data_IF_353245780030
#
_entry.id   IF_353245780030
#
_cell.length_a   1.000
_cell.length_b   1.000
_cell.length_c   1.000
_cell.angle_alpha   90.00
_cell.angle_beta   90.00
_cell.angle_gamma   90.00
#
_symmetry.space_group_name_H-M   'P 1'
#
loop_
_entity.id
_entity.type
_entity.pdbx_description
1 polymer ?
#
# COMPACT_ATOMS: atom_id res chain seq x y z
N UNK A 1 27.90 27.63 -9.28
CA UNK A 1 26.34 27.88 -8.28
C UNK A 1 26.33 25.70 -8.24
N UNK A 2 26.40 25.62 -6.70
CA UNK A 2 26.32 24.29 -6.58
C UNK A 2 24.87 23.64 -6.13
N UNK A 3 23.95 25.05 -5.94
CA UNK A 3 22.60 24.24 -4.90
C UNK A 3 21.64 24.09 -6.49
N UNK A 4 21.81 24.34 -7.27
CA UNK A 4 20.97 23.80 -8.85
C UNK A 4 21.16 22.67 -9.23
N UNK A 5 22.47 21.95 -8.87
CA UNK A 5 22.42 20.95 -9.47
C UNK A 5 22.11 19.62 -9.01
N UNK A 6 21.76 18.63 -9.76
CA UNK A 6 20.74 17.79 -9.53
C UNK A 6 22.23 16.99 -8.30
N UNK A 7 21.19 16.26 -7.06
CA UNK A 7 21.91 15.29 -6.46
C UNK A 7 22.36 14.17 -6.29
N UNK A 8 23.46 13.80 -6.89
CA UNK A 8 24.01 12.79 -7.83
C UNK A 8 23.43 11.43 -7.10
N UNK A 9 23.11 11.69 -5.81
CA UNK A 9 21.88 10.39 -5.27
C UNK A 9 21.13 9.31 -6.17
N UNK A 10 20.68 10.81 -7.12
CA UNK A 10 19.30 10.32 -7.95
C UNK A 10 19.90 9.70 -9.37
N UNK A 11 21.15 9.30 -9.48
CA UNK A 11 21.33 8.56 -10.47
C UNK A 11 21.50 6.94 -10.00
N UNK A 12 21.26 6.78 -8.76
CA UNK A 12 21.00 5.33 -8.31
C UNK A 12 19.51 4.82 -8.92
N UNK A 13 18.76 5.30 -8.67
CA UNK A 13 17.67 5.46 -9.71
C UNK A 13 17.25 6.03 -10.98
N UNK A 14 18.22 5.85 -11.05
CA UNK A 14 18.01 5.79 -13.12
C UNK A 14 17.70 7.44 -13.72
N UNK A 15 17.73 8.29 -12.30
CA UNK A 15 16.79 9.75 -12.85
C UNK A 15 17.83 10.75 -13.50
N UNK A 16 17.68 11.25 -14.79
CA UNK A 16 18.35 11.96 -15.61
C UNK A 16 17.71 13.34 -15.58
N UNK A 17 16.46 13.53 -15.29
CA UNK A 17 16.10 14.99 -15.53
C UNK A 17 15.14 15.05 -14.13
N UNK A 18 14.43 16.40 -14.29
CA UNK A 18 13.74 16.74 -13.03
C UNK A 18 12.33 16.77 -13.49
N UNK A 19 11.99 16.61 -14.44
CA UNK A 19 10.49 16.09 -15.11
C UNK A 19 10.37 14.23 -14.74
N UNK A 20 11.57 13.56 -14.91
CA UNK A 20 11.59 12.37 -14.07
C UNK A 20 11.61 12.13 -12.88
N UNK A 21 12.47 13.25 -12.15
CA UNK A 21 12.46 12.84 -10.95
C UNK A 21 11.12 13.50 -9.84
N UNK A 22 10.32 13.98 -11.07
CA UNK A 22 8.83 14.94 -10.26
C UNK A 22 7.96 13.92 -10.56
N UNK A 23 7.78 13.22 -11.58
CA UNK A 23 7.20 12.28 -11.80
C UNK A 23 7.02 10.84 -11.50
N UNK A 24 8.42 10.79 -10.80
CA UNK A 24 8.67 9.26 -9.84
C UNK A 24 8.39 9.60 -8.39
N UNK A 25 8.84 10.54 -7.78
CA UNK A 25 9.09 10.66 -6.43
C UNK A 25 8.43 11.69 -5.81
N UNK A 26 8.26 12.78 -6.56
CA UNK A 26 6.83 13.78 -5.99
C UNK A 26 5.19 13.15 -5.99
N UNK A 27 4.72 13.10 -4.95
CA UNK A 27 3.57 12.98 -4.21
C UNK A 27 2.29 14.19 -4.16
N UNK A 28 1.65 14.44 -4.62
CA UNK A 28 0.63 15.57 -4.82
C UNK A 28 -0.21 14.92 -3.60
N UNK A 29 -0.70 15.39 -2.36
CA UNK A 29 -1.94 15.37 -1.49
C UNK A 29 -3.10 15.28 -1.94
N UNK A 30 -3.45 13.94 -3.18
CA UNK A 30 -4.97 14.24 -3.46
C UNK A 30 -5.80 13.73 -2.38
N UNK A 31 -6.70 14.48 -1.82
CA UNK A 31 -7.10 14.40 -0.48
C UNK A 31 -9.00 14.81 -0.97
N UNK A 32 -9.64 14.08 -0.37
CA UNK A 32 -11.04 14.34 -1.04
C UNK A 32 -11.83 15.05 0.02
N UNK A 33 -13.01 15.81 -0.12
CA UNK A 33 -13.40 16.78 0.17
C UNK A 33 -13.75 17.20 1.84
N UNK A 34 -13.68 15.72 2.63
CA UNK A 34 -13.84 15.72 3.74
C UNK A 34 -12.63 15.81 4.92
N UNK A 35 -11.59 15.71 3.62
CA UNK A 35 -10.04 15.74 4.82
C UNK A 35 -10.25 17.15 5.52
N UNK A 36 -9.78 17.37 6.64
CA UNK A 36 -9.87 18.82 6.96
C UNK A 36 -8.47 19.56 6.24
N UNK A 37 -9.13 20.87 6.16
CA UNK A 37 -8.28 22.15 5.01
C UNK A 37 -6.74 21.99 6.01
N UNK A 38 -6.80 22.05 7.07
CA UNK A 38 -4.98 22.13 7.99
C UNK A 38 -4.54 20.97 7.19
N UNK A 39 -5.56 19.84 7.00
CA UNK A 39 -4.23 18.55 6.90
C UNK A 39 -3.72 18.78 5.29
N UNK A 40 -4.78 19.20 4.42
CA UNK A 40 -4.20 19.73 2.73
C UNK A 40 -3.41 20.09 2.83
N UNK A 41 -3.13 21.26 3.68
CA UNK A 41 -2.35 22.98 3.62
C UNK A 41 -0.99 22.20 3.88
N UNK A 42 -1.42 21.68 5.14
CA UNK A 42 0.21 21.07 5.98
C UNK A 42 0.78 20.24 4.89
N UNK A 43 0.25 19.24 3.71
CA UNK A 43 0.78 18.33 2.88
C UNK A 43 0.88 18.82 1.56
N UNK A 44 0.45 19.76 1.22
CA UNK A 44 1.19 20.86 0.10
C UNK A 44 2.30 20.97 0.47
N UNK A 45 2.79 21.44 1.72
CA UNK A 45 4.28 21.87 2.11
C UNK A 45 5.04 20.64 1.72
N UNK A 46 4.30 19.45 2.12
CA UNK A 46 5.03 18.29 1.76
C UNK A 46 5.53 17.92 0.45
N UNK A 47 4.59 18.39 -0.36
CA UNK A 47 4.58 18.06 -1.81
C UNK A 47 5.84 18.99 -2.51
N UNK A 48 5.92 20.28 -1.47
CA UNK A 48 6.50 21.27 -2.21
C UNK A 48 8.17 20.73 -2.00
N UNK A 49 8.55 20.74 -0.67
CA UNK A 49 9.67 19.67 -0.08
C UNK A 49 10.28 18.46 -0.69
N UNK A 50 9.35 18.07 -1.42
CA UNK A 50 9.83 16.30 -1.94
C UNK A 50 9.99 17.39 -3.79
N UNK A 51 9.30 18.38 -3.92
CA UNK A 51 9.64 19.16 -5.54
C UNK A 51 11.50 19.15 -5.58
N UNK A 52 11.58 20.18 -4.33
CA UNK A 52 13.26 20.56 -4.31
C UNK A 52 13.65 19.22 -3.94
N UNK A 53 13.56 18.48 -3.58
CA UNK A 53 14.45 17.48 -3.03
C UNK A 53 15.63 17.07 -4.12
N UNK A 54 14.86 17.44 -5.35
CA UNK A 54 15.59 17.31 -6.47
C UNK A 54 16.98 17.51 -6.83
N UNK A 55 17.14 18.99 -6.24
CA UNK A 55 18.47 19.44 -6.32
C UNK A 55 19.28 19.28 -4.48
N UNK A 56 18.57 18.52 -3.57
CA UNK A 56 19.20 18.06 -2.46
C UNK A 56 18.01 17.15 -1.82
N UNK A 57 18.68 15.74 -1.68
CA UNK A 57 17.85 14.47 -1.51
C UNK A 57 17.62 14.72 0.20
N UNK A 58 18.34 15.70 1.24
CA UNK A 58 18.35 15.66 2.79
C UNK A 58 16.98 16.59 2.88
N UNK A 59 16.02 17.20 1.56
CA UNK A 59 15.05 17.91 1.87
C UNK A 59 13.81 16.60 1.58
N UNK A 60 13.78 15.95 0.55
CA UNK A 60 12.98 14.53 0.67
C UNK A 60 13.27 14.02 2.02
N UNK A 61 13.86 13.97 3.04
CA UNK A 61 13.72 13.34 4.58
C UNK A 61 12.83 14.14 5.04
N UNK A 62 13.19 15.61 5.20
CA UNK A 62 12.20 16.74 6.15
C UNK A 62 10.71 16.63 5.38
N UNK A 63 10.58 16.57 4.00
CA UNK A 63 9.28 15.88 3.58
C UNK A 63 8.07 14.98 4.10
N UNK A 64 9.56 13.81 4.18
CA UNK A 64 8.48 12.36 5.22
C UNK A 64 8.12 12.84 6.48
N UNK A 65 9.52 13.27 6.91
CA UNK A 65 9.53 14.05 8.64
C UNK A 65 8.29 14.43 8.61
N UNK A 66 7.66 15.71 7.99
CA UNK A 66 6.48 16.47 8.19
C UNK A 66 5.12 15.85 7.61
N UNK A 67 5.35 14.60 7.11
CA UNK A 67 4.26 13.65 6.23
C UNK A 67 3.69 12.99 7.43
N UNK A 68 4.74 12.44 8.41
CA UNK A 68 4.77 11.69 9.29
C UNK A 68 3.89 12.44 10.82
N UNK A 69 3.93 13.73 10.86
CA UNK A 69 3.56 14.22 11.60
C UNK A 69 2.04 14.79 11.30
N UNK A 70 1.78 15.06 9.78
CA UNK A 70 0.81 15.03 9.42
C UNK A 70 -0.14 14.10 9.68
N UNK A 71 0.30 12.28 9.60
CA UNK A 71 -0.22 11.06 10.09
C UNK A 71 -0.48 11.59 11.48
N UNK A 72 0.01 12.14 12.34
CA UNK A 72 -0.23 12.22 13.72
C UNK A 72 -1.42 13.21 14.25
N UNK A 73 -1.11 14.28 13.30
CA UNK A 73 -2.46 15.47 13.38
C UNK A 73 -4.15 14.98 12.80
N UNK A 74 -3.71 14.01 11.66
CA UNK A 74 -4.85 12.98 11.27
C UNK A 74 -5.72 12.97 12.61
N UNK A 75 -5.08 11.80 13.06
CA UNK A 75 -5.66 10.80 14.02
C UNK A 75 -5.76 11.67 15.07
N UNK A 76 -5.50 12.44 15.53
CA UNK A 76 -5.87 13.22 16.95
C UNK A 76 -6.91 14.28 16.40
N UNK A 77 -6.96 14.91 15.16
CA UNK A 77 -8.52 15.79 14.28
C UNK A 77 -9.60 14.43 14.83
N UNK A 78 -9.05 13.24 14.17
CA UNK A 78 -10.23 12.24 14.04
C UNK A 78 -10.85 11.91 15.54
N UNK A 79 -9.63 11.71 16.66
CA UNK A 79 -10.15 11.42 18.11
C UNK A 79 -10.55 12.80 18.44
N UNK A 80 -11.01 13.83 18.33
CA UNK A 80 -11.62 15.19 18.49
C UNK A 80 -13.09 14.91 17.63
N UNK A 81 -13.13 14.66 16.60
CA UNK A 81 -14.57 13.96 16.17
C UNK A 81 -15.30 13.54 16.45
N UNK A 82 -14.67 12.43 17.11
CA UNK A 82 -15.27 10.72 18.22
C UNK A 82 -15.27 11.57 19.59
N UNK A 83 -15.62 12.70 20.02
CA UNK A 83 -14.92 12.96 21.22
C UNK A 83 -14.33 12.28 22.34
N UNK A 84 -13.05 11.84 21.90
CA UNK A 84 -11.93 11.05 22.17
C UNK A 84 -11.31 11.51 22.77
N UNK A 85 -11.05 11.65 24.28
CA UNK A 85 -9.69 13.23 24.53
C UNK A 85 -8.65 12.87 24.50
N UNK A 86 -7.82 14.13 24.20
CA UNK A 86 -6.47 14.21 23.72
C UNK A 86 -5.71 14.31 25.09
N UNK A 87 -6.02 14.46 26.50
CA UNK A 87 -5.63 14.28 27.48
C UNK A 87 -6.07 13.71 28.12
N UNK A 88 -4.84 12.97 28.85
CA UNK A 88 -5.30 12.39 30.65
C UNK A 88 -6.18 13.06 31.43
N UNK A 89 -7.17 12.66 32.29
CA UNK A 89 -7.86 13.22 33.71
C UNK A 89 -6.56 13.71 34.49
N UNK A 90 -6.98 14.70 35.25
CA UNK A 90 -6.21 15.84 36.13
C UNK A 90 -5.65 14.46 37.25
N UNK A 91 -4.44 14.84 37.50
CA UNK A 91 -4.08 14.03 38.64
C UNK A 91 -4.60 14.74 40.26
N UNK A 92 -3.91 14.05 41.17
CA UNK A 92 -4.42 14.35 42.18
C UNK A 92 -4.07 15.81 42.68
N UNK A 93 -2.73 16.36 41.82
CA UNK A 93 -2.18 17.69 41.94
C UNK A 93 -2.40 18.64 40.88
N UNK A 94 -3.80 18.25 40.13
CA UNK A 94 -4.74 19.06 38.97
C UNK A 94 -3.67 18.90 37.82
N UNK A 95 -2.44 18.74 37.52
CA UNK A 95 -1.31 18.46 36.50
C UNK A 95 -2.20 17.25 35.31
N UNK A 96 -2.04 17.89 34.52
CA UNK A 96 -2.71 17.27 32.99
C UNK A 96 -1.74 16.85 32.05
N UNK A 97 -1.82 15.75 31.67
CA UNK A 97 -0.40 15.41 30.94
C UNK A 97 -1.48 15.03 29.78
N UNK A 98 -0.94 15.22 27.79
CA UNK A 98 -1.32 14.61 26.68
C UNK A 98 -0.70 13.06 26.53
N UNK A 99 -2.12 12.65 26.24
CA UNK A 99 -2.55 11.06 26.03
C UNK A 99 -1.33 10.94 25.39
N UNK A 100 -0.38 9.84 25.46
CA UNK A 100 0.53 9.63 24.74
C UNK A 100 -0.23 9.01 23.10
N UNK A 101 0.32 9.02 21.75
CA UNK A 101 -0.23 8.76 20.74
C UNK A 101 -0.65 7.47 20.17
N UNK A 102 0.18 6.30 20.75
CA UNK A 102 -0.24 4.99 20.48
C UNK A 102 -1.72 4.95 21.46
N UNK A 103 -2.17 5.59 23.04
CA UNK A 103 -3.43 5.10 22.96
C UNK A 103 -4.19 6.15 22.35
N UNK A 104 -3.84 6.99 21.90
CA UNK A 104 -5.16 7.81 21.27
C UNK A 104 -5.43 7.06 19.55
N UNK A 105 -4.58 6.39 18.97
CA UNK A 105 -4.30 5.17 17.94
C UNK A 105 -5.43 4.20 18.35
N UNK A 106 -5.32 3.29 19.45
CA UNK A 106 -5.94 2.51 19.92
C UNK A 106 -7.32 2.69 19.90
N UNK A 107 -7.68 4.03 20.85
CA UNK A 107 -8.74 4.04 21.21
C UNK A 107 -9.68 4.97 19.63
N UNK A 108 -9.44 4.85 18.39
CA UNK A 108 -9.81 5.60 17.67
C UNK A 108 -9.93 4.41 16.85
N UNK A 109 -8.85 3.62 16.39
CA UNK A 109 -9.49 2.21 15.89
C UNK A 109 -9.89 1.44 16.79
N UNK A 110 -10.43 1.20 18.02
CA UNK A 110 -11.74 0.35 18.49
C UNK A 110 -12.61 0.71 18.20
N UNK A 111 -13.06 1.82 17.29
CA UNK A 111 -14.52 1.66 16.50
C UNK A 111 -14.00 0.23 15.54
N UNK A 112 -15.29 -0.44 14.86
CA UNK A 112 -14.92 -1.23 14.07
C UNK A 112 -15.04 -1.28 13.22
N UNK A 113 -15.30 0.23 12.49
CA UNK A 113 -15.55 0.59 10.64
C UNK A 113 -14.04 1.11 10.77
N UNK A 114 -13.16 1.72 11.63
CA UNK A 114 -11.70 2.10 11.95
C UNK A 114 -10.65 0.96 11.97
N UNK A 115 -11.23 0.03 12.29
CA UNK A 115 -10.20 -1.00 13.33
C UNK A 115 -9.12 -1.61 12.23
N UNK A 116 -9.07 -1.42 10.87
CA UNK A 116 -8.69 -2.01 9.91
C UNK A 116 -7.22 -1.04 9.99
N UNK A 117 -7.65 0.30 10.09
CA UNK A 117 -6.72 1.49 9.94
C UNK A 117 -5.36 1.45 10.94
N UNK A 118 -5.36 0.60 11.81
CA UNK A 118 -4.70 0.35 13.31
C UNK A 118 -3.17 -0.02 12.97
N UNK A 119 -2.88 -1.10 11.65
CA UNK A 119 -1.54 -1.58 11.71
C UNK A 119 -1.05 -0.30 10.58
N UNK A 120 -1.72 0.50 9.93
CA UNK A 120 -0.74 1.42 9.08
C UNK A 120 -0.70 2.75 10.10
N UNK A 121 -1.51 3.00 11.08
CA UNK A 121 -1.10 3.82 12.06
C UNK A 121 0.12 3.87 12.45
N UNK A 122 0.19 2.36 13.18
CA UNK A 122 1.06 2.04 13.91
C UNK A 122 2.31 1.35 13.50
N UNK A 123 2.66 1.18 12.18
CA UNK A 123 3.64 1.25 10.77
C UNK A 123 3.94 2.97 11.01
N UNK A 124 3.33 3.83 10.67
CA UNK A 124 4.04 5.03 10.87
C UNK A 124 4.75 6.01 11.94
N UNK A 125 3.72 5.73 13.36
CA UNK A 125 4.46 5.48 14.53
C UNK A 125 6.52 4.77 14.71
N UNK A 126 5.81 3.62 13.95
CA UNK A 126 7.39 3.20 13.98
C UNK A 126 8.42 3.37 13.16
N UNK A 127 8.25 3.98 11.90
CA UNK A 127 9.12 4.77 11.23
C UNK A 127 9.69 6.14 12.05
N UNK A 128 8.23 6.89 12.29
CA UNK A 128 8.91 7.98 12.99
C UNK A 128 9.60 8.16 14.15
N UNK A 129 9.63 6.72 14.80
CA UNK A 129 10.11 6.54 16.22
C UNK A 129 11.89 5.89 15.60
N UNK A 130 12.07 5.54 14.64
CA UNK A 130 13.20 4.71 14.23
C UNK A 130 14.22 6.31 13.76
N UNK A 131 13.68 7.46 13.13
CA UNK A 131 14.15 8.61 12.41
C UNK A 131 14.41 9.63 13.74
N UNK A 132 13.68 9.43 14.80
CA UNK A 132 14.03 10.23 15.78
C UNK A 132 14.71 9.87 16.41
N UNK A 133 15.19 8.46 16.67
CA UNK A 133 16.20 7.32 17.76
C UNK A 133 17.22 6.51 16.34
N UNK A 134 17.91 7.18 15.23
CA UNK A 134 18.54 6.39 14.34
C UNK A 134 19.26 5.55 15.30
N UNK A 135 19.39 4.32 15.13
CA UNK A 135 20.01 3.57 16.03
C UNK A 135 20.93 2.49 15.16
N UNK A 136 20.72 2.81 13.92
CA UNK A 136 21.58 2.70 12.25
C UNK A 136 21.78 3.49 11.25
N UNK A 137 22.87 3.63 10.77
CA UNK A 137 23.05 4.64 9.71
C UNK A 137 22.92 3.60 8.70
N UNK A 138 21.57 4.21 7.52
CA UNK A 138 21.00 2.93 6.44
C UNK A 138 21.42 4.16 5.19
N UNK A 139 22.13 3.26 4.56
CA UNK A 139 22.13 4.15 2.99
C UNK A 139 20.73 4.66 2.35
N UNK A 140 19.47 3.93 2.27
CA UNK A 140 18.54 4.31 2.02
C UNK A 140 17.70 5.37 2.94
N UNK A 141 18.72 5.85 3.61
CA UNK A 141 17.78 6.81 5.18
C UNK A 141 17.26 5.94 5.45
N UNK A 142 16.67 6.59 6.41
CA UNK A 142 15.34 5.93 7.46
C UNK A 142 14.30 5.07 7.04
N UNK A 143 13.74 5.54 5.68
CA UNK A 143 12.41 5.79 4.72
C UNK A 143 12.19 4.89 3.70
N UNK A 144 13.50 3.41 3.62
CA UNK A 144 13.32 3.61 1.89
C UNK A 144 11.77 3.16 1.60
N UNK A 145 11.68 3.20 0.03
CA UNK A 145 10.10 3.18 -0.35
C UNK A 145 9.45 4.99 -0.02
N UNK A 146 10.50 6.03 -0.50
CA UNK A 146 9.98 6.68 0.25
C UNK A 146 8.32 7.76 -0.69
N UNK A 147 8.56 7.62 -1.20
CA UNK A 147 7.50 8.20 -2.25
C UNK A 147 6.11 7.10 -2.31
N UNK A 148 5.89 5.94 -2.30
CA UNK A 148 5.42 4.68 -1.71
C UNK A 148 4.83 5.42 -0.21
N UNK A 149 5.83 4.91 0.62
CA UNK A 149 5.34 6.08 1.96
C UNK A 149 4.41 6.70 1.91
N UNK A 150 4.65 8.16 1.38
CA UNK A 150 3.55 9.45 0.84
C UNK A 150 2.38 9.03 0.29
N UNK A 151 2.30 7.86 -0.71
CA UNK A 151 1.07 7.41 -1.20
C UNK A 151 0.10 6.98 -0.36
N UNK A 152 0.55 5.70 0.66
CA UNK A 152 0.48 5.17 1.97
C UNK A 152 -0.34 6.24 2.79
N UNK A 153 0.36 7.60 2.89
CA UNK A 153 0.02 8.07 4.17
C UNK A 153 -1.20 8.99 3.53
N UNK A 154 -0.76 9.28 2.55
CA UNK A 154 -2.46 9.80 1.73
C UNK A 154 -3.24 9.42 1.48
N UNK A 155 -3.59 7.56 1.52
CA UNK A 155 -4.62 6.80 1.23
C UNK A 155 -4.89 6.66 2.86
N UNK A 156 -4.39 6.74 3.80
CA UNK A 156 -4.52 6.26 5.41
C UNK A 156 -5.57 7.32 5.87
N UNK A 157 -5.07 8.69 5.54
CA UNK A 157 -5.72 9.97 5.74
C UNK A 157 -7.24 9.97 5.27
N UNK A 158 -7.70 10.07 3.68
CA UNK A 158 -8.28 10.02 3.31
C UNK A 158 -9.38 8.78 3.79
N UNK A 159 -8.75 7.49 4.13
CA UNK A 159 -9.98 6.79 4.79
C UNK A 159 -10.22 6.78 6.45
N UNK A 160 -8.92 7.86 6.83
CA UNK A 160 -9.41 7.92 8.25
C UNK A 160 -11.14 8.95 7.86
N UNK A 161 -11.02 10.07 7.31
CA UNK A 161 -11.51 10.95 7.12
C UNK A 161 -13.14 10.31 6.25
N UNK A 162 -13.66 9.19 5.63
CA UNK A 162 -14.60 8.54 5.59
C UNK A 162 -15.90 8.83 5.99
N UNK A 163 -16.86 8.66 5.60
CA UNK A 163 -17.99 8.66 6.73
C UNK A 163 -18.46 7.08 6.77
N UNK A 164 -18.80 7.10 8.37
CA UNK A 164 -19.03 5.65 9.35
C UNK A 164 -19.22 5.06 8.03
N UNK A 165 -20.71 5.55 7.23
CA UNK A 165 -21.49 4.14 6.32
C UNK A 165 -20.70 3.89 5.16
N UNK A 166 -19.99 4.41 4.77
CA UNK A 166 -18.41 4.45 3.59
C UNK A 166 -17.87 3.14 3.80
N UNK A 167 -16.98 3.34 5.34
CA UNK A 167 -16.24 2.34 6.06
C UNK A 167 -17.24 1.01 6.32
N UNK A 168 -18.21 0.94 7.08
CA UNK A 168 -19.04 -0.33 7.07
C UNK A 168 -19.26 -0.60 5.81
N UNK A 169 -19.66 -0.06 4.83
CA UNK A 169 -19.83 -0.46 3.44
C UNK A 169 -19.09 -1.45 3.04
N UNK A 170 -17.49 -1.04 3.29
CA UNK A 170 -16.22 -1.41 2.60
C UNK A 170 -16.24 -2.50 3.65
N UNK A 171 -16.09 -2.62 4.99
CA UNK A 171 -16.18 -3.78 5.90
C UNK A 171 -16.78 -4.94 5.46
N UNK A 172 -18.06 -4.89 5.71
CA UNK A 172 -18.89 -5.98 5.21
C UNK A 172 -18.65 -6.30 3.83
N UNK A 173 -18.59 -5.55 2.88
CA UNK A 173 -18.18 -5.87 1.24
C UNK A 173 -16.42 -6.81 1.64
N UNK A 174 -15.48 -6.33 1.98
CA UNK A 174 -14.53 -7.16 2.25
C UNK A 174 -14.46 -8.40 3.05
N UNK A 175 -15.43 -8.23 4.06
CA UNK A 175 -15.88 -10.10 4.44
C UNK A 175 -16.43 -11.05 3.58
N UNK A 176 -17.14 -10.46 2.93
CA UNK A 176 -18.24 -11.27 1.92
C UNK A 176 -17.01 -11.82 0.62
N UNK A 177 -16.28 -10.61 0.30
CA UNK A 177 -15.29 -11.16 -0.55
C UNK A 177 -14.10 -11.97 -0.46
N UNK A 178 -13.85 -11.93 1.22
CA UNK A 178 -12.70 -13.16 1.60
C UNK A 178 -13.38 -14.32 1.92
N UNK A 179 -14.62 -14.47 1.68
CA UNK A 179 -15.57 -15.69 1.47
C UNK A 179 -15.14 -16.11 0.40
N UNK A 180 -15.62 -15.29 -1.00
CA UNK A 180 -15.69 -15.81 -2.03
C UNK A 180 -14.54 -15.64 -2.94
N UNK A 181 -13.31 -15.49 -2.53
CA UNK A 181 -11.91 -15.40 -3.09
C UNK A 181 -11.01 -16.72 -1.97
N UNK A 182 -11.61 -17.24 -1.09
CA UNK A 182 -10.95 -18.53 -0.20
C UNK A 182 -10.69 -19.58 -1.48
N UNK A 183 -11.73 -19.73 -2.39
CA UNK A 183 -12.17 -20.59 -3.48
C UNK A 183 -10.60 -20.75 -4.53
N UNK A 184 -9.89 -19.81 -4.20
CA UNK A 184 -8.40 -18.63 -5.28
C UNK A 184 -7.16 -18.89 -4.41
N UNK A 185 -7.34 -19.60 -2.89
CA UNK A 185 -5.99 -19.85 -2.37
C UNK A 185 -5.53 -20.50 -2.73
N UNK A 186 -5.88 -21.42 -3.45
CA UNK A 186 -4.61 -22.84 -3.86
C UNK A 186 -5.29 -23.58 -5.13
N UNK A 187 -4.89 -23.58 -6.44
CA UNK A 187 -5.71 -24.51 -7.55
C UNK A 187 -4.24 -24.11 -8.41
N UNK A 188 -4.94 -24.53 -9.70
CA UNK A 188 -4.71 -23.84 -11.23
C UNK A 188 -5.77 -23.08 -11.78
N UNK A 189 -5.29 -21.22 -12.39
CA UNK A 189 -6.40 -20.95 -12.59
C UNK A 189 -5.45 -20.41 -13.81
N UNK A 190 -7.07 -19.56 -15.03
CA UNK A 190 -6.31 -19.20 -16.10
C UNK A 190 -6.19 -17.75 -15.52
N UNK A 191 -5.84 -16.59 -15.85
CA UNK A 191 -5.81 -15.07 -15.71
C UNK A 191 -5.81 -14.24 -17.47
N UNK A 192 -6.61 -13.93 -18.18
CA UNK A 192 -6.80 -13.31 -19.24
C UNK A 192 -6.80 -12.20 -19.21
N UNK A 193 -5.53 -10.86 -19.69
CA UNK A 193 -5.72 -9.76 -19.71
C UNK A 193 -4.88 -9.69 -20.85
N UNK A 194 -5.45 -8.59 -21.75
CA UNK A 194 -4.85 -8.37 -22.78
C UNK A 194 -4.45 -8.77 -23.71
N UNK A 195 -5.24 -9.92 -24.33
CA UNK A 195 -4.95 -11.18 -25.05
C UNK A 195 -3.63 -12.00 -24.63
N UNK A 196 -3.35 -11.88 -23.36
CA UNK A 196 -2.53 -12.81 -22.90
C UNK A 196 -3.16 -13.52 -21.93
N UNK A 197 -2.59 -15.45 -21.92
CA UNK A 197 -3.28 -16.03 -20.93
C UNK A 197 -1.76 -16.18 -19.69
N UNK A 198 -2.33 -16.28 -18.73
CA UNK A 198 -1.55 -16.06 -17.27
C UNK A 198 -1.79 -17.31 -16.66
N UNK A 199 -0.72 -18.51 -16.46
CA UNK A 199 -1.51 -19.27 -15.53
C UNK A 199 -0.64 -18.86 -13.79
N UNK A 200 -2.18 -18.66 -13.30
CA UNK A 200 -1.81 -18.73 -11.75
C UNK A 200 -2.06 -19.71 -10.89
N UNK A 201 -1.27 -19.50 -10.12
CA UNK A 201 -1.68 -20.62 -8.88
C UNK A 201 -3.02 -20.29 -7.65
N UNK A 202 -2.16 -19.36 -6.91
CA UNK A 202 -3.24 -18.42 -5.97
C UNK A 202 -3.56 -16.74 -6.05
N UNK A 203 -4.68 -16.80 -5.06
CA UNK A 203 -4.70 -15.22 -5.06
C UNK A 203 -4.23 -15.19 -3.36
N UNK A 204 -3.11 -14.45 -3.15
CA UNK A 204 -2.66 -14.59 -1.70
C UNK A 204 -3.18 -13.63 -0.69
N UNK A 205 -3.51 -12.49 -1.51
CA UNK A 205 -4.58 -10.96 -0.04
C UNK A 205 -4.90 -10.44 -1.57
N UNK A 206 -5.89 -9.45 -1.09
CA UNK A 206 -6.62 -8.74 -1.77
C UNK A 206 -6.73 -7.28 -0.72
N UNK A 207 -7.32 -6.03 -1.39
CA UNK A 207 -7.67 -4.83 -1.00
C UNK A 207 -9.04 -4.67 -1.34
N UNK A 208 -10.25 -3.95 -0.63
CA UNK A 208 -11.20 -3.42 -1.45
C UNK A 208 -11.50 -2.16 -0.96
N UNK A 209 -12.14 -1.34 -2.09
CA UNK A 209 -12.41 -0.17 -1.73
C UNK A 209 -13.58 0.35 -2.57
N UNK A 210 -14.35 1.03 -1.73
CA UNK A 210 -15.87 1.61 -2.61
C UNK A 210 -15.28 2.80 -2.57
N UNK A 211 -15.37 3.89 -3.29
CA UNK A 211 -15.73 5.50 -2.86
C UNK A 211 -16.41 5.69 -3.80
N UNK A 212 -17.26 6.94 -3.72
CA UNK A 212 -18.73 7.08 -4.42
C UNK A 212 -18.75 6.68 -5.53
N UNK A 213 -18.47 6.51 -6.74
CA UNK A 213 -19.33 5.29 -7.58
C UNK A 213 -18.29 4.55 -8.16
N UNK A 214 -16.73 5.38 -7.99
CA UNK A 214 -16.04 4.39 -7.93
C UNK A 214 -15.42 2.96 -7.04
N UNK A 215 -15.56 1.33 -7.22
CA UNK A 215 -15.29 0.31 -6.62
C UNK A 215 -14.10 -0.23 -7.29
N UNK A 216 -13.18 -0.68 -6.44
CA UNK A 216 -12.14 -1.43 -6.98
C UNK A 216 -11.76 -2.53 -6.05
N UNK A 217 -11.28 -3.44 -6.63
CA UNK A 217 -10.90 -5.07 -6.18
C UNK A 217 -9.44 -4.91 -6.43
N UNK A 218 -8.55 -4.94 -5.38
CA UNK A 218 -7.46 -5.63 -5.32
C UNK A 218 -6.82 -6.85 -5.83
N UNK A 219 -5.78 -7.67 -6.30
CA UNK A 219 -5.87 -8.94 -6.27
C UNK A 219 -3.89 -9.22 -6.29
N UNK A 220 -3.42 -9.44 -4.87
CA UNK A 220 -1.96 -10.04 -5.42
C UNK A 220 -2.45 -11.46 -5.83
N UNK A 221 -1.48 -12.15 -6.42
CA UNK A 221 -1.77 -13.19 -7.53
C UNK A 221 -0.74 -13.27 -7.31
N UNK A 222 0.10 -15.12 -7.50
CA UNK A 222 1.13 -15.95 -7.75
C UNK A 222 1.15 -17.00 -9.25
N UNK A 223 1.53 -15.71 -10.21
CA UNK A 223 1.94 -16.44 -11.76
C UNK A 223 2.74 -17.82 -11.62
N UNK A 224 2.66 -18.31 -12.34
CA UNK A 224 3.67 -19.94 -12.54
C UNK A 224 4.59 -19.12 -13.50
N UNK A 225 5.83 -19.09 -13.17
CA UNK A 225 7.02 -18.37 -13.57
C UNK A 225 7.72 -19.86 -14.60
N UNK A 226 8.50 -19.04 -15.66
CA UNK A 226 9.26 -19.81 -16.10
C UNK A 226 10.57 -20.22 -15.20
N UNK A 227 11.51 -21.21 -14.71
CA UNK A 227 12.41 -21.59 -14.40
C UNK A 227 12.60 -21.00 -12.64
N UNK A 228 11.51 -21.16 -11.82
CA UNK A 228 11.14 -20.84 -10.55
C UNK A 228 12.31 -20.77 -9.40
N UNK A 229 13.37 -21.89 -9.70
CA UNK A 229 14.24 -21.40 -9.16
C UNK A 229 15.30 -20.54 -8.96
N UNK A 230 15.77 -20.77 -10.67
CA UNK A 230 16.61 -19.62 -10.89
C UNK A 230 16.08 -18.04 -10.73
N UNK A 231 14.48 -18.01 -10.92
CA UNK A 231 14.00 -16.42 -10.85
C UNK A 231 13.89 -16.34 -9.34
N UNK A 232 13.95 -16.96 -8.41
CA UNK A 232 13.21 -17.02 -6.93
C UNK A 232 15.07 -16.40 -6.58
N UNK A 233 15.79 -17.27 -6.50
CA UNK A 233 17.02 -17.83 -5.88
C UNK A 233 18.38 -15.83 -6.80
N UNK A 234 17.71 -15.61 -8.13
CA UNK A 234 18.36 -14.40 -8.08
C UNK A 234 17.39 -13.16 -7.93
N UNK A 235 16.69 -13.06 -7.06
CA UNK A 235 15.59 -11.95 -7.22
C UNK A 235 15.62 -10.82 -8.53
N UNK A 236 14.91 -12.35 -9.67
CA UNK A 236 14.19 -11.96 -11.09
C UNK A 236 12.58 -12.62 -10.84
N UNK A 237 12.27 -11.49 -10.02
CA UNK A 237 10.60 -11.64 -9.77
C UNK A 237 10.00 -10.23 -9.75
N UNK A 238 8.50 -10.54 -10.12
CA UNK A 238 7.97 -9.03 -10.28
C UNK A 238 6.45 -9.70 -9.63
N UNK A 239 5.98 -9.21 -8.55
CA UNK A 239 4.25 -9.24 -7.42
C UNK A 239 3.68 -8.93 -8.84
N UNK A 240 2.85 -10.25 -9.29
CA UNK A 240 1.18 -9.71 -10.22
C UNK A 240 0.79 -9.12 -9.12
N UNK A 241 0.09 -7.43 -9.21
CA UNK A 241 -0.98 -6.84 -8.55
C UNK A 241 -2.06 -6.41 -9.65
N UNK A 242 -3.48 -7.12 -9.63
CA UNK A 242 -4.55 -6.60 -10.43
C UNK A 242 -4.86 -5.73 -9.88
N UNK A 243 -5.92 -4.93 -10.50
CA UNK A 243 -6.45 -4.51 -10.35
C UNK A 243 -8.03 -3.92 -11.13
N UNK A 244 -9.42 -4.64 -10.64
CA UNK A 244 -10.33 -4.50 -11.22
C UNK A 244 -11.84 -3.73 -10.50
N UNK A 245 -12.32 -3.26 -10.95
CA UNK A 245 -13.24 -2.55 -11.53
C UNK A 245 -14.69 -3.42 -11.86
N UNK A 246 -16.09 -3.29 -11.59
CA UNK A 246 -17.16 -3.68 -12.66
C UNK A 246 -17.33 -5.26 -11.85
N UNK A 247 -16.55 -6.07 -11.27
CA UNK A 247 -15.85 -7.16 -10.85
C UNK A 247 -17.45 -8.00 -10.82
N UNK A 248 -17.44 -9.31 -10.80
CA UNK A 248 -17.93 -10.13 -10.45
C UNK A 248 -17.43 -11.48 -10.14
N UNK A 249 -17.98 -11.91 -9.07
CA UNK A 249 -17.28 -13.27 -9.03
C UNK A 249 -17.93 -14.65 -8.91
N UNK A 250 -18.15 -15.55 -9.20
CA UNK A 250 -19.38 -16.19 -9.52
C UNK A 250 -18.31 -18.10 -9.49
N UNK A 251 -18.81 -18.34 -8.67
CA UNK A 251 -18.49 -20.02 -8.32
C UNK A 251 -16.67 -19.95 -8.34
N UNK A 252 -16.03 -20.47 -9.25
CA UNK A 252 -14.39 -20.19 -10.19
C UNK A 252 -14.06 -19.48 -10.67
N UNK A 253 -14.67 -18.35 -11.13
CA UNK A 253 -14.32 -16.91 -12.07
C UNK A 253 -14.27 -16.08 -11.08
N UNK A 254 -13.60 -14.97 -11.41
CA UNK A 254 -13.67 -13.65 -11.22
C UNK A 254 -13.64 -12.79 -12.86
N UNK A 255 -14.81 -12.24 -13.24
CA UNK A 255 -14.58 -11.41 -14.73
C UNK A 255 -14.43 -10.31 -14.10
N UNK A 256 -13.85 -9.15 -14.57
CA UNK A 256 -14.28 -7.78 -14.65
C UNK A 256 -13.21 -6.38 -15.39
N UNK A 257 -13.00 -5.29 -14.95
CA UNK A 257 -12.21 -5.00 -15.92
C UNK A 257 -10.61 -4.01 -15.68
N UNK A 258 -9.72 -3.96 -15.77
CA UNK A 258 -9.02 -2.67 -15.42
C UNK A 258 -9.11 -1.54 -15.15
N UNK A 259 -8.05 -0.83 -14.75
CA UNK A 259 -7.95 0.56 -14.51
C UNK A 259 -7.93 1.23 -16.09
N UNK A 260 -7.65 0.50 -17.04
CA UNK A 260 -8.22 1.15 -18.39
C UNK A 260 -8.96 0.69 -18.83
N UNK A 261 -10.24 0.00 -18.49
CA UNK A 261 -11.46 -0.62 -19.18
C UNK A 261 -11.22 -1.72 -19.99
N UNK A 262 -9.97 -2.76 -19.93
CA UNK A 262 -9.92 -3.55 -20.48
C UNK A 262 -10.17 -4.85 -19.88
N UNK A 263 -10.87 -6.14 -20.45
CA UNK A 263 -11.38 -6.94 -19.47
C UNK A 263 -10.49 -7.52 -19.16
N UNK A 264 -10.58 -8.27 -17.40
CA UNK A 264 -10.11 -9.02 -16.97
C UNK A 264 -10.99 -10.22 -16.83
N UNK A 265 -10.40 -11.73 -16.69
CA UNK A 265 -11.31 -12.42 -16.44
C UNK A 265 -10.06 -13.56 -15.76
N UNK A 266 -10.58 -14.39 -14.74
CA UNK A 266 -9.61 -15.23 -13.99
C UNK A 266 -10.41 -16.63 -13.60
N UNK A 267 -10.29 -17.95 -13.78
CA UNK A 267 -10.78 -18.82 -13.93
C UNK A 267 -10.88 -19.96 -13.68
N UNK A 268 -11.10 -21.55 -13.23
CA UNK A 268 -10.39 -22.61 -13.07
C UNK A 268 -9.80 -23.38 -14.23
N UNK A 269 -8.83 -23.64 -14.33
CA UNK A 269 -8.45 -24.56 -15.83
C UNK A 269 -8.25 -25.79 -15.35
N UNK A 270 -8.74 -26.87 -16.27
CA UNK A 270 -8.56 -28.38 -16.41
C UNK A 270 -7.18 -28.72 -17.65
N UNK A 271 -7.32 -27.87 -18.61
CA UNK A 271 -6.69 -28.56 -19.80
C UNK A 271 -5.18 -28.92 -19.16
N UNK A 272 -5.21 -30.06 -20.04
CA UNK A 272 -4.38 -31.34 -19.78
C UNK A 272 -2.45 -30.63 -20.14
N UNK A 273 -2.40 -29.52 -20.74
CA UNK A 273 -1.27 -28.82 -21.39
C UNK A 273 -0.97 -28.17 -20.26
N UNK A 274 -1.68 -27.27 -19.55
CA UNK A 274 -1.70 -26.26 -18.31
C UNK A 274 -1.19 -26.86 -16.83
N UNK A 275 -1.90 -28.33 -17.23
CA UNK A 275 -1.49 -29.08 -15.75
C UNK A 275 -0.35 -29.70 -15.86
N UNK A 276 0.30 -30.29 -17.24
CA UNK A 276 1.85 -30.59 -17.03
C UNK A 276 2.61 -29.33 -16.90
N UNK A 277 1.99 -28.23 -17.25
CA UNK A 277 3.36 -26.80 -17.03
C UNK A 277 2.83 -26.68 -15.40
N UNK A 278 2.20 -26.65 -15.24
CA UNK A 278 1.74 -26.42 -13.34
C UNK A 278 2.24 -27.23 -12.65
N UNK A 279 2.66 -28.76 -13.18
CA UNK A 279 3.38 -29.83 -12.06
C UNK A 279 4.91 -29.36 -12.93
N UNK A 280 5.20 -29.49 -13.48
CA UNK A 280 6.18 -28.89 -14.27
C UNK A 280 7.08 -27.70 -13.39
N UNK A 281 6.22 -26.86 -13.11
CA UNK A 281 6.56 -25.77 -12.24
C UNK A 281 6.91 -26.01 -10.53
N UNK A 282 5.68 -26.76 -10.01
CA UNK A 282 5.61 -27.37 -8.91
C UNK A 282 6.69 -28.21 -8.20
N UNK A 283 7.27 -29.45 -9.38
CA UNK A 283 8.16 -29.91 -8.95
C UNK A 283 9.69 -29.02 -9.10
N UNK A 284 10.04 -27.64 -9.50
CA UNK A 284 10.94 -27.05 -9.39
C UNK A 284 11.13 -26.24 -8.33
N UNK A 285 9.68 -25.81 -8.18
CA UNK A 285 9.86 -24.68 -7.15
C UNK A 285 9.82 -25.62 -5.19
N UNK A 286 9.37 -26.99 -5.56
CA UNK A 286 9.41 -27.72 -4.26
C UNK A 286 11.13 -28.06 -4.32
N UNK A 287 12.14 -27.73 -4.74
CA UNK A 287 13.40 -27.91 -4.89
C UNK A 287 14.07 -26.63 -4.07
N UNK A 288 13.50 -25.32 -4.09
CA UNK A 288 13.76 -24.29 -3.92
C UNK A 288 13.98 -24.33 -2.46
N UNK A 289 15.17 -23.65 -1.49
CA UNK A 289 15.81 -23.37 -0.23
C UNK A 289 14.42 -23.42 0.21
N UNK A 290 14.15 -22.89 1.96
CA UNK A 290 13.36 -22.71 2.55
C UNK A 290 13.46 -21.08 2.96
N UNK A 291 14.78 -21.22 2.91
CA UNK A 291 15.44 -19.62 3.29
C UNK A 291 14.91 -18.88 2.12
N UNK A 292 15.36 -19.50 1.08
CA UNK A 292 14.90 -18.34 -0.31
C UNK A 292 13.60 -18.26 -0.83
N UNK A 293 12.40 -19.06 -0.46
CA UNK A 293 11.42 -19.59 -0.48
C UNK A 293 10.65 -18.41 0.85
N UNK A 294 11.32 -18.32 1.57
CA UNK A 294 10.51 -17.08 2.69
C UNK A 294 11.01 -15.70 2.38
N UNK A 295 12.65 -15.91 1.87
CA UNK A 295 12.87 -14.71 1.71
C UNK A 295 11.85 -13.82 0.10
N UNK A 296 11.41 -14.56 -0.67
CA UNK A 296 10.84 -14.25 -2.10
C UNK A 296 9.47 -13.96 -1.46
N UNK A 297 8.62 -14.80 -0.34
CA UNK A 297 7.35 -14.43 -0.16
C UNK A 297 7.50 -13.34 0.78
N UNK A 298 8.45 -12.76 1.61
CA UNK A 298 8.49 -11.97 1.93
C UNK A 298 8.87 -10.49 1.45
N UNK A 299 9.56 -10.45 -0.08
CA UNK A 299 10.07 -9.63 -0.92
C UNK A 299 8.80 -9.15 -1.24
N UNK A 300 7.99 -10.43 -2.01
CA UNK A 300 7.18 -10.39 -2.83
C UNK A 300 6.09 -9.62 -2.35
N UNK A 301 5.46 -10.34 -1.24
CA UNK A 301 4.60 -9.27 -0.19
C UNK A 301 4.60 -8.03 0.16
N UNK A 302 5.49 -7.34 0.36
CA UNK A 302 5.95 -5.66 0.37
C UNK A 302 5.81 -5.25 -0.70
N UNK A 303 6.57 -5.58 -1.51
CA UNK A 303 6.50 -5.22 -3.55
C UNK A 303 4.87 -4.83 -3.59
N UNK A 304 3.96 -6.04 -3.33
CA UNK A 304 2.77 -6.18 -3.72
C UNK A 304 2.02 -5.01 -2.67
N UNK A 305 2.78 -4.96 -1.66
CA UNK A 305 1.53 -3.65 -0.79
C UNK A 305 1.82 -2.54 -1.61
N UNK A 306 2.69 -2.47 -1.72
CA UNK A 306 3.47 -0.95 -2.50
C UNK A 306 2.66 -0.42 -3.63
N UNK A 307 2.25 -1.60 -4.67
CA UNK A 307 1.56 -1.78 -5.79
C UNK A 307 0.64 -1.45 -5.00
N UNK A 308 -0.52 -1.50 -4.27
CA UNK A 308 -1.43 -1.51 -3.65
C UNK A 308 -1.62 0.05 -3.72
N UNK A 309 -0.68 0.55 -2.54
CA UNK A 309 -1.07 1.49 -2.46
C UNK A 309 -1.18 2.62 -3.63
N UNK A 310 -0.45 2.36 -4.48
CA UNK A 310 0.22 3.38 -5.90
C UNK A 310 -1.51 3.31 -6.33
N UNK A 311 -1.62 2.05 -6.38
CA UNK A 311 -2.81 1.96 -7.38
C UNK A 311 -4.55 2.51 -6.61
N UNK A 312 -4.39 2.26 -5.21
CA UNK A 312 -5.11 3.54 -4.88
C UNK A 312 -5.16 4.62 -4.83
N UNK A 313 -3.75 5.07 -4.78
CA UNK A 313 -3.99 6.61 -4.93
C UNK A 313 -4.04 6.91 -6.04
N UNK A 314 -3.76 6.25 -7.30
CA UNK A 314 -3.84 6.77 -8.65
C UNK A 314 -5.18 6.66 -9.00
N UNK A 315 -6.28 5.55 -8.69
CA UNK A 315 -7.66 4.97 -9.08
C UNK A 315 -8.76 5.85 -8.19
N UNK A 316 -8.45 5.81 -6.75
CA UNK A 316 -9.58 6.41 -5.93
C UNK A 316 -9.91 7.86 -5.39
N UNK A 317 -8.54 8.28 -5.44
CA UNK A 317 -8.87 10.03 -5.19
C UNK A 317 -8.62 10.57 -6.18
#
# INVERSE_FOLDING_TARGET
MKWYQPDKRWEIWGIKTKAEFIDKFVVPGKFHEKVPKDVVEAFETVTYLMAHAYFYYSIYDEAMSKALLIMEMSIKLKAEQLDIPLKLPPKENGVVFDKKLFKIIEEVCRKEHLKFLEPEFLRAKKMRNTRMHPKTHTIHGAMGFTNGNAMLFVNVINKLFLNKNELQYCHVKRLNLEKLLSKFKQGLFVLEQHSVNYLITSIYDFKYLKIKERELLLLYVQPIIAKPKYNIENHNYEPLVLALSQFKINGHAINGYDTKNNPISIYANNEEKNIATWQAFLKDYNKIKKEDLAHFHLQSSRMALWRYEELIYENCW
#
